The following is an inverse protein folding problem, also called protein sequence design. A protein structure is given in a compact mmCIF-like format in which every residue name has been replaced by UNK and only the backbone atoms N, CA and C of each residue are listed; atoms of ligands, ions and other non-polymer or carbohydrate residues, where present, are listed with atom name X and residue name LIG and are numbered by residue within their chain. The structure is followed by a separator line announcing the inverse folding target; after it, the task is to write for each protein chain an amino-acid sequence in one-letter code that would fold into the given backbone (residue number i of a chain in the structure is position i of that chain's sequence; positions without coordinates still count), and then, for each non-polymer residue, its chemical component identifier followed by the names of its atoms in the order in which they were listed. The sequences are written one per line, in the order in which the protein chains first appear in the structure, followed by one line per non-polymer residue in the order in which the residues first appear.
data_IF_582514860723
#
_entry.id   IF_582514860723
#
_cell.length_a   1.000
_cell.length_b   1.000
_cell.length_c   1.000
_cell.angle_alpha   90.00
_cell.angle_beta   90.00
_cell.angle_gamma   90.00
#
_symmetry.space_group_name_H-M   'P 1'
#
loop_
_entity.id
_entity.type
_entity.pdbx_description
1 polymer ?
#
# COMPACT_ATOMS: atom_id res chain seq x y z
N UNK A 1 6.35 0.34 -23.67
CA UNK A 1 5.55 1.27 -22.77
C UNK A 1 5.28 0.71 -21.65
N UNK A 2 5.05 1.31 -20.48
CA UNK A 2 5.35 0.82 -19.04
C UNK A 2 3.88 1.84 -18.57
N UNK A 3 2.97 0.94 -18.39
CA UNK A 3 1.14 1.83 -18.12
C UNK A 3 1.09 1.16 -16.29
N UNK A 4 0.63 2.49 -15.15
CA UNK A 4 -0.46 1.86 -13.76
C UNK A 4 -2.13 1.89 -14.44
N UNK A 5 -2.21 2.20 -15.52
CA UNK A 5 -3.64 2.25 -15.84
C UNK A 5 -3.84 0.87 -16.46
N UNK A 6 -4.80 -0.01 -16.00
CA UNK A 6 -5.28 -1.35 -16.67
C UNK A 6 -6.10 -0.92 -18.27
N UNK A 7 -6.48 -2.06 -18.54
CA UNK A 7 -7.58 -2.20 -19.87
C UNK A 7 -6.93 -1.72 -21.08
N UNK A 8 -5.59 -2.38 -21.19
CA UNK A 8 -5.35 -2.33 -22.60
C UNK A 8 -5.88 -3.20 -23.71
N UNK A 9 -6.11 -2.46 -24.72
CA UNK A 9 -7.10 -3.05 -25.98
C UNK A 9 -8.52 -3.57 -25.47
N UNK A 10 -9.19 -3.06 -23.86
CA UNK A 10 -10.47 -3.44 -23.29
C UNK A 10 -11.25 -2.04 -24.39
N UNK A 11 -11.14 -1.17 -23.72
CA UNK A 11 -11.84 -0.13 -23.49
C UNK A 11 -11.28 1.45 -24.25
N UNK A 12 -10.46 1.95 -24.12
CA UNK A 12 -9.99 3.05 -24.51
C UNK A 12 -8.57 3.27 -24.74
N UNK A 13 -8.08 2.37 -24.62
CA UNK A 13 -6.28 2.44 -24.60
C UNK A 13 -6.01 0.87 -25.24
N UNK A 14 -5.24 1.33 -26.60
CA UNK A 14 -5.28 0.63 -27.76
C UNK A 14 -3.69 0.15 -27.66
N UNK A 15 -3.39 -0.97 -28.62
CA UNK A 15 -2.33 -1.45 -28.73
C UNK A 15 -1.48 -0.66 -29.73
N UNK A 16 -0.19 0.22 -30.23
CA UNK A 16 0.45 0.85 -31.13
C UNK A 16 1.41 0.36 -31.99
N UNK A 17 1.46 0.65 -33.39
CA UNK A 17 2.23 -0.95 -33.94
C UNK A 17 3.87 -0.23 -33.55
N UNK A 18 3.90 1.52 -32.94
CA UNK A 18 5.08 1.45 -32.66
C UNK A 18 6.07 0.67 -31.45
N UNK A 19 4.93 0.30 -30.84
CA UNK A 19 5.29 -0.08 -28.95
C UNK A 19 5.30 -1.34 -29.37
N UNK A 20 6.83 -2.24 -28.86
CA UNK A 20 6.69 -3.26 -28.86
C UNK A 20 6.46 -4.41 -28.27
N UNK A 21 6.31 -3.80 -27.20
CA UNK A 21 5.94 -4.39 -25.45
C UNK A 21 5.34 -3.34 -24.50
N UNK A 22 3.97 -3.76 -24.08
CA UNK A 22 3.34 -3.03 -23.01
C UNK A 22 3.36 -4.03 -21.61
N UNK A 23 3.78 -2.74 -20.47
CA UNK A 23 3.86 -3.39 -19.15
C UNK A 23 2.87 -2.53 -18.07
N UNK A 24 2.35 -3.67 -17.66
CA UNK A 24 1.38 -3.15 -16.52
C UNK A 24 2.53 -2.86 -15.01
N UNK A 25 2.31 -2.22 -14.45
CA UNK A 25 2.68 -2.31 -12.74
C UNK A 25 1.66 -1.74 -11.97
N UNK A 26 1.73 -2.75 -10.94
CA UNK A 26 0.46 -2.52 -9.99
C UNK A 26 0.79 -1.27 -9.29
N UNK A 27 -0.35 -0.65 -8.71
CA UNK A 27 -0.68 0.34 -7.69
C UNK A 27 -1.50 0.13 -6.92
N UNK A 28 -1.10 -1.66 -6.24
CA UNK A 28 -1.43 -1.82 -4.34
C UNK A 28 -1.09 -3.47 -3.92
N UNK A 29 -1.32 -3.21 -2.82
CA UNK A 29 -0.46 -4.28 -2.22
C UNK A 29 -1.13 -5.22 -2.19
N UNK A 30 -2.53 -5.00 -2.28
CA UNK A 30 -3.76 -6.13 -2.04
C UNK A 30 -3.99 -6.89 -3.69
N UNK A 31 -4.83 -7.99 -4.13
CA UNK A 31 -5.16 -8.10 -5.80
C UNK A 31 -6.26 -7.04 -5.77
N UNK A 32 -5.71 -6.79 -7.41
CA UNK A 32 -6.48 -5.91 -8.16
C UNK A 32 -7.85 -6.09 -8.34
N UNK A 33 -8.59 -4.76 -7.83
CA UNK A 33 -10.46 -4.91 -7.71
C UNK A 33 -10.23 -4.57 -9.45
N UNK A 34 -9.71 -4.44 -10.30
CA UNK A 34 -9.75 -4.34 -11.59
C UNK A 34 -10.87 -5.05 -12.49
N UNK A 35 -11.37 -4.01 -13.04
CA UNK A 35 -13.26 -4.50 -14.54
C UNK A 35 -11.99 -5.60 -15.28
N UNK A 36 -13.27 -6.44 -15.78
CA UNK A 36 -13.01 -7.46 -16.34
C UNK A 36 -12.13 -6.97 -17.66
N UNK A 37 -11.10 -8.06 -17.63
CA UNK A 37 -9.87 -8.11 -18.76
C UNK A 37 -8.76 -7.05 -18.12
N UNK A 38 -8.62 -6.88 -17.12
CA UNK A 38 -7.59 -5.71 -16.27
C UNK A 38 -6.42 -5.45 -17.09
N UNK A 39 -6.05 -6.58 -16.60
CA UNK A 39 -4.37 -7.37 -17.48
C UNK A 39 -4.22 -8.09 -18.21
N UNK A 40 -5.18 -8.29 -18.88
CA UNK A 40 -5.45 -9.86 -20.07
C UNK A 40 -4.15 -9.32 -21.30
N UNK A 41 -4.48 -8.01 -21.69
CA UNK A 41 -3.83 -7.77 -23.22
C UNK A 41 -2.30 -7.59 -22.82
N UNK A 42 -1.76 -7.22 -21.41
CA UNK A 42 -0.29 -6.56 -21.37
C UNK A 42 0.07 -7.49 -21.68
N UNK A 43 1.52 -7.36 -22.02
CA UNK A 43 2.80 -8.53 -22.16
C UNK A 43 3.23 -8.68 -20.98
N UNK A 44 3.47 -7.88 -20.17
CA UNK A 44 4.20 -8.12 -18.87
C UNK A 44 3.26 -7.07 -17.92
N UNK A 45 3.28 -7.89 -16.50
CA UNK A 45 2.76 -7.28 -15.01
C UNK A 45 3.87 -7.64 -14.09
N UNK A 46 4.36 -6.55 -13.78
CA UNK A 46 5.32 -6.21 -12.88
C UNK A 46 4.24 -5.96 -11.03
N UNK A 47 4.54 -6.77 -10.50
CA UNK A 47 3.90 -7.13 -9.36
C UNK A 47 4.22 -6.83 -7.82
N UNK A 48 3.14 -6.10 -6.50
CA UNK A 48 4.25 -6.39 -5.44
C UNK A 48 4.33 -7.15 -4.59
N UNK A 49 3.92 -8.31 -4.67
CA UNK A 49 4.11 -9.65 -3.74
C UNK A 49 3.73 -10.89 -4.51
N UNK A 50 3.94 -12.47 -4.17
CA UNK A 50 3.77 -13.53 -4.47
C UNK A 50 1.94 -13.80 -4.87
N UNK A 51 1.05 -13.00 -3.69
CA UNK A 51 -0.44 -13.20 -3.64
C UNK A 51 -1.11 -12.24 -5.08
N UNK A 52 -0.58 -11.37 -5.82
CA UNK A 52 -0.91 -10.89 -7.12
C UNK A 52 -0.41 -11.49 -8.17
N UNK A 53 0.63 -12.31 -8.07
CA UNK A 53 1.17 -13.17 -9.49
C UNK A 53 0.21 -14.57 -9.26
N UNK A 54 -0.07 -15.13 -8.21
CA UNK A 54 -1.14 -16.27 -7.87
C UNK A 54 -2.62 -15.59 -8.51
N UNK A 55 -2.94 -14.37 -8.01
CA UNK A 55 -4.62 -13.97 -8.89
C UNK A 55 -4.55 -13.95 -10.16
N UNK A 56 -3.12 -13.43 -10.81
CA UNK A 56 -3.11 -12.53 -12.34
C UNK A 56 -3.17 -14.40 -12.69
N UNK A 57 -2.81 -15.38 -11.99
CA UNK A 57 -2.43 -16.84 -13.21
C UNK A 57 -3.91 -17.34 -12.54
N UNK A 58 -4.82 -17.06 -11.38
CA UNK A 58 -6.18 -17.89 -11.51
C UNK A 58 -7.17 -16.73 -12.91
N UNK A 59 -6.69 -15.32 -12.86
CA UNK A 59 -7.73 -14.97 -14.31
C UNK A 59 -7.32 -15.47 -15.85
N UNK A 60 -5.92 -15.64 -15.44
CA UNK A 60 -5.15 -16.17 -16.78
C UNK A 60 -5.82 -17.92 -17.11
N UNK A 61 -5.98 -18.14 -16.16
CA UNK A 61 -7.13 -19.43 -16.20
C UNK A 61 -8.15 -19.40 -16.75
N UNK A 62 -8.87 -18.77 -16.33
CA UNK A 62 -10.13 -18.36 -15.58
C UNK A 62 -10.77 -17.57 -17.45
N UNK A 63 -10.13 -16.49 -17.97
CA UNK A 63 -10.00 -16.32 -19.10
C UNK A 63 -10.15 -16.80 -20.08
N UNK A 64 -8.84 -17.93 -20.43
CA UNK A 64 -8.27 -18.85 -21.13
C UNK A 64 -7.25 -18.03 -21.86
N UNK A 65 -6.14 -16.82 -21.43
CA UNK A 65 -6.00 -16.45 -21.78
C UNK A 65 -4.33 -16.71 -22.08
N UNK A 66 -3.68 -16.27 -23.10
CA UNK A 66 -1.82 -15.91 -22.86
C UNK A 66 -1.04 -15.94 -21.86
N UNK A 67 -0.57 -17.12 -21.24
CA UNK A 67 0.20 -16.52 -20.21
C UNK A 67 1.79 -15.31 -20.28
N UNK A 68 1.46 -14.25 -19.75
CA UNK A 68 2.41 -13.04 -19.63
C UNK A 68 3.85 -13.52 -18.40
N UNK A 69 4.43 -12.94 -19.16
CA UNK A 69 5.79 -12.57 -18.01
C UNK A 69 5.28 -11.89 -16.86
N UNK A 70 5.42 -12.59 -15.76
CA UNK A 70 4.66 -11.81 -13.95
C UNK A 70 6.32 -11.74 -13.35
N UNK A 71 6.62 -10.38 -12.83
CA UNK A 71 7.67 -10.26 -11.97
C UNK A 71 7.29 -9.73 -10.60
N UNK A 72 7.59 -9.86 -9.45
CA UNK A 72 7.38 -9.09 -8.35
C UNK A 72 8.18 -8.59 -8.21
N UNK A 73 8.19 -7.37 -7.92
CA UNK A 73 9.35 -6.12 -8.00
C UNK A 73 9.18 -5.50 -6.68
N UNK A 74 8.03 -6.15 -6.09
CA UNK A 74 7.65 -4.98 -4.82
C UNK A 74 6.71 -3.62 -4.88
N UNK A 75 6.44 -2.91 -3.69
CA UNK A 75 5.59 -1.44 -4.30
C UNK A 75 6.31 -0.34 -4.35
N UNK A 76 6.46 0.10 -5.48
CA UNK A 76 7.86 1.53 -5.39
C UNK A 76 6.94 2.56 -4.79
N UNK A 77 5.55 2.64 -4.55
CA UNK A 77 5.25 3.93 -3.67
C UNK A 77 4.86 3.67 -2.42
N UNK A 78 5.12 2.27 -1.79
CA UNK A 78 5.21 1.70 -0.65
C UNK A 78 6.75 2.11 0.22
N UNK A 79 7.15 2.21 -0.54
CA UNK A 79 8.70 2.19 -0.30
C UNK A 79 8.70 4.08 -0.81
N UNK A 80 8.47 4.78 -1.20
CA UNK A 80 8.40 6.22 -0.95
C UNK A 80 7.41 7.13 0.67
N UNK A 81 6.06 6.39 0.41
CA UNK A 81 5.74 6.15 1.99
C UNK A 81 6.05 6.37 2.94
N UNK A 82 6.84 5.14 3.21
CA UNK A 82 7.92 4.57 3.87
C UNK A 82 8.80 5.46 4.73
N UNK A 83 9.32 5.94 3.66
CA UNK A 83 10.30 7.09 3.38
C UNK A 83 10.26 8.31 4.75
N UNK A 84 8.98 8.71 4.10
CA UNK A 84 8.31 9.92 4.38
C UNK A 84 8.05 9.67 5.42
N UNK A 85 7.22 8.61 6.55
CA UNK A 85 7.10 8.15 7.43
C UNK A 85 8.21 7.92 8.34
N UNK A 86 9.58 7.51 7.88
CA UNK A 86 10.18 7.93 8.86
C UNK A 86 11.28 9.25 9.20
N UNK A 87 10.89 9.61 8.31
CA UNK A 87 11.26 11.20 8.37
C UNK A 87 10.40 12.08 9.75
N UNK A 88 9.23 11.91 9.75
CA UNK A 88 8.86 12.06 11.26
C UNK A 88 9.30 11.91 12.07
N UNK A 89 9.40 10.60 12.29
CA UNK A 89 10.46 9.36 13.63
C UNK A 89 11.58 10.36 13.85
N UNK A 90 12.41 11.41 12.97
CA UNK A 90 13.34 11.29 13.19
C UNK A 90 13.72 12.81 13.44
N UNK A 91 12.19 13.78 12.93
CA UNK A 91 12.23 14.98 13.75
C UNK A 91 12.16 15.47 15.23
N UNK A 92 11.29 14.32 15.32
CA UNK A 92 10.29 14.30 16.93
C UNK A 92 12.21 13.85 17.92
N UNK A 93 13.31 12.97 17.49
CA UNK A 93 14.18 12.67 18.09
C UNK A 93 14.55 13.80 18.37
N UNK A 94 14.71 15.00 18.02
CA UNK A 94 15.86 16.28 17.60
C UNK A 94 15.68 17.30 18.91
N UNK A 95 14.29 16.98 19.19
CA UNK A 95 14.01 18.13 20.76
C UNK A 95 14.79 16.90 21.76
N UNK A 96 16.35 17.55 21.80
CA UNK A 96 16.94 17.02 22.94
C UNK A 96 17.92 18.03 23.03
N UNK A 97 17.60 19.04 24.47
CA UNK A 97 18.57 19.93 25.11
C UNK A 97 19.17 21.01 24.34
N UNK A 98 19.17 22.52 24.46
CA UNK A 98 19.62 23.55 23.96
C UNK A 98 20.99 23.98 24.86
N UNK A 99 22.04 23.05 24.09
CA UNK A 99 23.67 23.34 24.37
C UNK A 99 24.31 23.84 23.08
N UNK A 100 24.34 24.71 22.96
CA UNK A 100 25.75 25.51 22.56
C UNK A 100 26.14 25.51 21.01
N UNK A 101 25.50 26.35 19.91
CA UNK A 101 25.60 27.08 19.12
C UNK A 101 27.24 27.22 18.69
N UNK A 102 27.94 26.49 18.09
CA UNK A 102 29.18 27.11 18.08
C UNK A 102 30.14 26.03 16.88
N UNK A 103 30.01 26.75 15.81
CA UNK A 103 31.17 26.31 14.92
C UNK A 103 31.31 24.95 14.32
N UNK A 104 31.36 24.65 13.32
CA UNK A 104 31.68 23.93 12.32
C UNK A 104 31.76 24.66 10.89
N UNK A 105 32.77 24.71 10.27
CA UNK A 105 32.80 25.13 8.91
C UNK A 105 32.68 23.99 7.85
N UNK A 106 32.62 24.56 6.71
CA UNK A 106 32.49 23.68 5.47
C UNK A 106 33.21 22.66 5.48
N UNK A 107 32.29 21.32 5.40
CA UNK A 107 32.90 20.66 4.19
C UNK A 107 31.34 19.86 3.71
N UNK A 108 31.81 20.00 2.19
CA UNK A 108 30.54 19.30 1.23
C UNK A 108 30.87 17.94 0.95
N UNK A 109 29.94 17.14 1.76
CA UNK A 109 30.24 15.46 1.40
C UNK A 109 28.26 15.48 0.73
N UNK A 110 28.80 15.67 -0.46
CA UNK A 110 27.61 15.67 -1.58
C UNK A 110 27.10 13.97 -1.78
N UNK A 111 26.51 13.71 -0.57
CA UNK A 111 26.10 12.37 -0.84
C UNK A 111 24.71 12.43 -0.76
N UNK A 112 23.94 13.20 -0.28
CA UNK A 112 22.66 13.44 0.32
C UNK A 112 21.81 14.16 -0.63
N UNK A 113 22.18 14.93 -1.60
CA UNK A 113 21.14 15.54 -2.08
C UNK A 113 20.44 14.66 -3.01
N UNK A 114 19.36 14.01 -2.73
CA UNK A 114 17.99 13.95 -2.95
C UNK A 114 16.85 14.38 -2.25
N UNK A 115 16.48 15.43 -2.81
CA UNK A 115 15.25 16.44 -2.15
C UNK A 115 14.64 15.68 -1.01
N UNK A 116 15.10 16.75 0.06
CA UNK A 116 14.46 17.32 1.14
C UNK A 116 13.68 18.33 0.50
N UNK A 117 12.29 18.00 -0.20
CA UNK A 117 10.77 19.12 -0.34
C UNK A 117 10.70 19.77 0.86
N UNK A 118 10.36 21.14 0.29
CA UNK A 118 10.00 21.99 1.62
C UNK A 118 8.83 21.55 2.38
N UNK A 119 7.62 20.89 1.24
CA UNK A 119 6.56 20.42 1.60
C UNK A 119 6.71 19.00 3.07
N UNK A 120 7.86 18.33 2.88
CA UNK A 120 7.56 17.64 3.56
C UNK A 120 8.16 18.21 5.28
N UNK A 121 8.96 18.84 5.09
CA UNK A 121 9.45 19.75 6.35
C UNK A 121 8.45 20.43 6.92
N UNK A 122 7.59 21.37 6.23
CA UNK A 122 6.59 22.18 6.77
C UNK A 122 5.29 20.88 6.79
N UNK A 123 5.39 19.92 6.68
CA UNK A 123 4.51 18.73 6.98
C UNK A 123 5.03 18.53 8.24
N UNK A 124 6.10 18.03 8.25
CA UNK A 124 6.57 17.32 9.70
C UNK A 124 6.81 18.76 11.09
N UNK A 125 6.93 19.90 10.56
CA UNK A 125 6.60 20.85 11.47
C UNK A 125 5.37 20.98 11.68
N UNK A 126 4.50 20.84 11.33
CA UNK A 126 2.49 21.05 11.31
C UNK A 126 1.93 19.80 12.17
N UNK A 127 2.61 18.74 12.18
CA UNK A 127 2.69 17.63 12.74
C UNK A 127 2.87 17.43 13.96
N UNK A 128 4.75 17.93 14.41
CA UNK A 128 4.87 17.85 15.33
C UNK A 128 4.40 18.54 16.62
N UNK A 129 3.92 19.86 16.18
CA UNK A 129 3.05 20.79 17.39
C UNK A 129 1.55 19.54 17.75
N UNK A 130 1.11 18.82 16.84
CA UNK A 130 -0.21 17.84 17.08
C UNK A 130 -0.13 16.45 17.92
N UNK A 131 1.75 16.36 18.18
CA UNK A 131 2.04 15.32 18.83
C UNK A 131 2.41 15.07 20.22
N UNK A 132 2.18 16.55 20.77
CA UNK A 132 2.56 16.75 22.24
C UNK A 132 1.35 17.07 23.15
N UNK A 133 0.69 15.83 23.05
CA UNK A 133 -0.47 15.47 24.33
C UNK A 133 -0.05 14.39 25.28
N UNK A 134 0.10 14.82 26.48
CA UNK A 134 0.13 14.04 27.81
C UNK A 134 -0.98 13.27 28.12
N UNK A 135 -0.99 12.28 27.85
CA UNK A 135 -1.96 11.01 28.12
C UNK A 135 -2.14 10.38 27.26
N UNK A 136 -1.91 9.21 26.51
CA UNK A 136 -2.01 8.41 25.09
C UNK A 136 -3.37 7.90 25.10
N UNK A 137 -4.10 9.05 24.73
CA UNK A 137 -5.83 8.66 23.66
C UNK A 137 -5.04 7.89 22.51
N UNK A 138 -6.08 6.43 22.37
CA UNK A 138 -5.22 6.05 21.20
C UNK A 138 -6.51 6.88 20.27
N UNK A 139 -6.06 6.51 19.35
CA UNK A 139 -6.33 7.12 17.73
C UNK A 139 -7.17 5.90 17.14
N UNK A 140 -8.13 6.22 16.49
CA UNK A 140 -8.97 5.41 15.43
C UNK A 140 -9.18 6.45 14.01
N UNK A 141 -8.27 5.55 13.10
CA UNK A 141 -8.84 6.55 11.39
C UNK A 141 -9.75 5.45 11.04
N UNK A 142 -10.66 6.40 10.74
CA UNK A 142 -12.06 6.10 10.09
C UNK A 142 -11.30 6.27 8.49
N UNK A 143 -11.09 5.58 7.42
CA UNK A 143 -10.94 5.65 6.12
C UNK A 143 -11.63 4.97 5.16
N UNK A 144 -12.47 5.62 4.93
CA UNK A 144 -14.04 5.29 3.68
C UNK A 144 -13.51 5.18 2.61
N UNK A 145 -13.67 4.47 1.70
CA UNK A 145 -13.90 4.74 0.19
C UNK A 145 -14.95 5.54 -0.46
N UNK A 146 -15.01 5.50 -1.35
CA UNK A 146 -16.26 6.91 -2.04
C UNK A 146 -17.53 5.93 -2.69
N UNK A 147 -19.02 6.34 -2.84
CA UNK A 147 -19.78 5.63 -3.77
C UNK A 147 -20.81 5.06 -2.78
N UNK A 148 -22.37 4.86 -2.71
CA UNK A 148 -23.02 4.81 -2.68
C UNK A 148 -22.96 3.63 -1.30
N UNK A 149 -22.44 2.58 -1.83
CA UNK A 149 -22.39 1.65 -0.91
C UNK A 149 -20.73 1.31 0.26
N UNK A 150 -20.32 2.39 0.26
CA UNK A 150 -19.30 2.51 1.19
C UNK A 150 -20.10 3.08 2.51
N UNK A 151 -18.86 2.69 3.58
CA UNK A 151 -18.89 3.34 4.95
C UNK A 151 -19.70 4.66 5.27
N UNK A 152 -19.35 5.92 4.66
CA UNK A 152 -19.66 6.83 5.10
C UNK A 152 -21.32 6.89 4.31
N UNK A 153 -21.61 6.78 3.49
CA UNK A 153 -22.88 6.90 2.54
C UNK A 153 -23.77 5.61 3.47
N UNK A 154 -23.79 4.62 3.77
CA UNK A 154 -24.03 2.97 4.08
C UNK A 154 -24.72 3.33 5.27
N UNK A 155 -23.47 3.77 6.45
CA UNK A 155 -23.89 3.83 8.12
C UNK A 155 -23.27 5.02 8.48
N UNK A 156 -22.88 6.05 8.11
CA UNK A 156 -22.59 7.71 8.33
C UNK A 156 -22.61 7.83 10.13
N UNK A 157 -23.63 8.70 10.26
CA UNK A 157 -24.07 8.79 11.96
C UNK A 157 -24.01 7.50 13.00
N UNK A 158 -24.44 6.41 12.17
CA UNK A 158 -24.92 4.72 12.91
C UNK A 158 -23.10 4.38 13.19
N UNK A 159 -21.98 4.32 12.30
CA UNK A 159 -21.08 3.95 12.86
C UNK A 159 -20.24 5.38 14.03
N UNK A 160 -20.56 5.92 12.90
CA UNK A 160 -19.41 7.51 13.70
C UNK A 160 -20.30 7.60 15.10
N UNK A 161 -21.39 7.93 15.50
CA UNK A 161 -21.65 8.24 17.04
C UNK A 161 -20.99 7.33 17.78
N UNK A 162 -21.26 6.32 17.87
CA UNK A 162 -20.49 5.41 18.75
C UNK A 162 -18.97 5.93 18.84
N UNK A 163 -18.03 5.67 17.93
CA UNK A 163 -16.53 6.06 18.05
C UNK A 163 -16.61 7.51 18.76
N UNK A 164 -17.27 8.45 18.18
CA UNK A 164 -16.89 9.83 19.09
C UNK A 164 -17.05 10.14 20.15
N UNK A 165 -18.35 9.04 20.85
CA UNK A 165 -18.53 8.67 22.31
C UNK A 165 -17.70 8.08 23.14
N UNK A 166 -16.78 7.21 22.66
CA UNK A 166 -15.95 6.89 23.05
C UNK A 166 -14.52 7.63 23.56
N UNK A 167 -13.44 7.12 24.58
CA UNK A 167 -12.47 7.58 25.02
C UNK A 167 -11.12 7.82 23.73
N UNK A 168 -11.36 7.25 22.79
CA UNK A 168 -10.48 7.58 21.56
C UNK A 168 -10.46 9.13 20.77
N UNK A 169 -9.28 9.49 20.20
CA UNK A 169 -9.55 10.51 19.38
C UNK A 169 -9.57 9.68 17.67
N UNK A 170 -10.51 10.13 17.18
CA UNK A 170 -11.05 10.17 15.98
C UNK A 170 -10.51 10.96 14.53
N UNK A 171 -10.21 10.01 13.43
CA UNK A 171 -9.42 10.77 12.67
C UNK A 171 -10.51 10.06 11.81
N UNK A 172 -11.13 11.05 11.05
CA UNK A 172 -12.02 10.88 9.39
C UNK A 172 -11.54 11.30 8.54
N UNK A 173 -11.08 10.35 7.70
CA UNK A 173 -10.15 10.75 5.90
C UNK A 173 -11.16 10.21 5.18
N UNK A 174 -11.93 10.97 4.56
CA UNK A 174 -13.49 10.54 3.56
C UNK A 174 -11.83 10.59 2.55
N UNK A 175 -12.70 9.73 1.29
CA UNK A 175 -11.72 9.44 -0.15
C UNK A 175 -11.51 10.98 -0.60
N UNK A 176 -10.67 11.29 -1.60
CA UNK A 176 -10.95 12.95 -2.21
C UNK A 176 -12.14 12.84 -3.36
N UNK A 177 -12.16 11.92 -3.68
CA UNK A 177 -13.63 11.97 -4.92
C UNK A 177 -14.68 11.96 -3.96
N UNK A 178 -14.85 11.93 -2.49
CA UNK A 178 -16.50 12.12 -1.82
C UNK A 178 -16.53 14.23 -1.28
N UNK A 179 -15.70 14.28 -1.68
CA UNK A 179 -15.19 15.79 -1.43
C UNK A 179 -16.04 16.82 -3.19
N UNK A 180 -15.81 15.67 -4.19
CA UNK A 180 -16.13 16.00 -5.49
C UNK A 180 -17.38 15.70 -5.76
N UNK A 181 -17.90 14.53 -5.86
CA UNK A 181 -19.07 14.22 -5.88
C UNK A 181 -20.48 15.06 -5.39
N UNK A 182 -21.46 15.32 -5.83
CA UNK A 182 -22.41 16.22 -5.63
C UNK A 182 -23.06 15.40 -4.25
N UNK A 183 -23.56 14.30 -4.28
CA UNK A 183 -24.27 13.79 -3.45
C UNK A 183 -23.27 13.44 -2.48
N UNK A 184 -21.84 12.72 -2.28
CA UNK A 184 -20.87 12.42 -1.42
C UNK A 184 -20.85 13.63 -0.79
N UNK A 185 -20.44 14.99 -1.16
CA UNK A 185 -19.95 15.89 -0.61
C UNK A 185 -21.31 16.59 0.48
N UNK A 186 -22.65 16.78 -0.39
CA UNK A 186 -23.62 17.02 0.46
C UNK A 186 -23.31 16.04 1.89
N UNK A 187 -23.19 14.55 1.39
CA UNK A 187 -23.22 13.77 3.01
C UNK A 187 -22.11 14.01 3.76
N UNK A 188 -20.79 14.56 3.25
CA UNK A 188 -19.81 14.75 4.27
C UNK A 188 -20.01 15.83 4.92
N UNK A 189 -20.61 16.85 4.48
CA UNK A 189 -21.36 18.40 4.96
C UNK A 189 -22.46 18.17 6.22
N UNK A 190 -22.91 17.21 5.61
CA UNK A 190 -24.20 16.91 6.56
C UNK A 190 -23.39 16.33 8.09
N UNK A 191 -22.93 15.51 7.65
CA UNK A 191 -21.78 14.05 9.02
C UNK A 191 -20.87 15.30 9.82
N UNK A 192 -19.83 16.07 9.27
CA UNK A 192 -19.44 17.41 9.38
C UNK A 192 -19.94 18.58 10.57
N UNK A 193 -21.21 18.75 10.17
CA UNK A 193 -21.82 19.69 11.00
C UNK A 193 -22.60 18.56 12.27
N UNK A 194 -22.87 17.40 11.83
CA UNK A 194 -23.60 16.87 13.12
C UNK A 194 -22.46 16.37 13.89
N UNK A 195 -21.12 16.47 14.13
CA UNK A 195 -19.95 16.14 14.85
C UNK A 195 -18.92 17.24 14.75
N UNK A 196 -19.58 18.48 14.80
CA UNK A 196 -18.69 19.85 15.18
C UNK A 196 -18.54 20.03 16.78
N UNK A 197 -19.09 19.85 17.30
CA UNK A 197 -19.53 20.05 19.08
C UNK A 197 -18.61 18.92 19.46
N UNK A 198 -17.95 17.73 18.65
CA UNK A 198 -17.00 16.72 19.25
C UNK A 198 -15.51 17.06 18.98
N UNK A 199 -15.12 17.22 20.42
CA UNK A 199 -13.58 17.74 20.34
C UNK A 199 -12.50 16.87 19.97
N UNK A 200 -12.79 15.79 20.25
CA UNK A 200 -11.82 14.42 19.86
C UNK A 200 -12.47 14.12 18.20
N UNK A 201 -13.01 15.02 17.82
CA UNK A 201 -13.38 14.27 16.05
C UNK A 201 -12.45 15.12 14.91
N UNK A 202 -11.71 14.82 14.37
CA UNK A 202 -10.32 15.53 13.17
C UNK A 202 -10.66 15.39 11.48
N UNK A 203 -11.39 16.21 10.85
CA UNK A 203 -11.33 15.98 9.44
C UNK A 203 -10.28 15.76 8.78
N UNK A 204 -9.49 15.00 8.12
CA UNK A 204 -8.08 15.06 7.31
C UNK A 204 -8.45 14.83 5.80
N UNK A 205 -7.95 15.98 5.24
CA UNK A 205 -7.53 16.29 3.81
C UNK A 205 -6.59 16.24 2.92
N UNK A 206 -5.35 15.92 3.95
CA UNK A 206 -4.52 16.44 3.91
C UNK A 206 -3.44 15.29 2.99
N UNK A 207 -2.60 15.40 2.02
CA UNK A 207 -1.69 14.44 1.27
C UNK A 207 -0.49 14.67 1.49
N UNK A 208 0.37 13.63 1.86
CA UNK A 208 -0.06 12.20 1.58
C UNK A 208 -1.03 11.89 3.02
N UNK A 209 -1.54 10.62 2.84
CA UNK A 209 -1.77 9.73 3.88
C UNK A 209 -1.13 8.88 5.04
N UNK A 210 0.21 9.04 4.81
CA UNK A 210 1.29 8.45 5.64
C UNK A 210 0.91 9.47 7.14
N UNK A 211 0.71 10.42 6.78
CA UNK A 211 0.56 11.34 8.60
C UNK A 211 -0.32 10.83 9.51
N UNK A 212 -1.52 10.79 8.64
CA UNK A 212 -2.67 10.26 9.69
C UNK A 212 -2.67 8.95 10.15
N UNK A 213 -1.72 7.79 8.77
CA UNK A 213 -1.78 6.68 9.68
C UNK A 213 -0.80 6.31 10.59
N UNK A 214 0.75 7.43 10.65
CA UNK A 214 1.40 7.19 11.74
C UNK A 214 1.06 7.67 13.42
N UNK A 215 -0.37 8.58 13.39
CA UNK A 215 -0.45 9.05 14.10
C UNK A 215 -2.31 7.77 15.06
N UNK A 216 -2.21 6.95 13.54
CA UNK A 216 -3.65 5.95 14.53
C UNK A 216 -2.84 4.41 14.83
N UNK A 217 -4.09 4.28 15.74
CA UNK A 217 -3.25 3.03 16.67
C UNK A 217 -4.25 1.78 16.02
N UNK A 218 -5.59 2.38 15.07
CA UNK A 218 -6.31 1.22 14.77
C UNK A 218 -6.91 1.99 13.37
N UNK A 219 -6.94 1.44 12.19
CA UNK A 219 -8.12 1.53 10.99
C UNK A 219 -9.72 0.67 11.54
N UNK A 220 -10.56 1.89 10.66
CA UNK A 220 -11.64 1.22 10.38
C UNK A 220 -11.91 1.69 9.14
N UNK A 221 -11.99 0.87 8.47
CA UNK A 221 -12.03 1.02 6.49
C UNK A 221 -13.66 0.13 6.25
N UNK A 222 -13.81 0.12 4.72
CA UNK A 222 -14.64 -0.75 4.34
C UNK A 222 -14.08 -1.62 3.14
N UNK A 223 -13.74 -1.82 2.13
CA UNK A 223 -13.09 -2.73 0.86
C UNK A 223 -12.01 -2.03 0.41
N UNK A 224 -11.42 -0.74 0.66
CA UNK A 224 -10.09 0.16 0.24
C UNK A 224 -9.13 -0.75 0.35
N UNK A 225 -8.23 -0.97 -0.91
CA UNK A 225 -6.85 -1.77 -0.85
C UNK A 225 -5.64 -0.96 0.27
N UNK A 226 -6.09 0.43 0.64
CA UNK A 226 -5.51 0.94 1.64
C UNK A 226 -5.57 0.86 3.03
N UNK A 227 -5.81 -0.17 3.35
CA UNK A 227 -6.06 -1.10 4.41
C UNK A 227 -4.72 -1.85 4.61
N UNK A 228 -4.18 -2.64 3.68
CA UNK A 228 -2.73 -2.96 3.82
C UNK A 228 -1.76 -2.21 3.43
N UNK A 229 -1.62 -0.74 3.12
CA UNK A 229 -0.75 -0.43 2.94
C UNK A 229 -0.70 0.49 4.54
N UNK A 230 -1.76 0.54 5.25
CA UNK A 230 -1.89 1.11 6.87
C UNK A 230 -1.18 -0.22 7.72
N UNK A 231 -1.62 -1.47 7.57
CA UNK A 231 -0.91 -2.65 8.33
C UNK A 231 0.45 -2.47 7.79
N UNK A 232 0.83 -2.79 6.63
CA UNK A 232 2.41 -3.03 5.79
C UNK A 232 3.12 -1.60 6.79
N UNK A 233 3.17 -0.50 6.33
CA UNK A 233 3.63 0.74 7.44
C UNK A 233 3.36 0.52 8.31
N UNK A 234 2.62 0.31 9.41
CA UNK A 234 2.42 1.07 10.78
C UNK A 234 2.03 -0.48 11.89
N UNK A 235 1.75 -1.79 10.91
CA UNK A 235 1.91 -2.79 11.82
C UNK A 235 1.08 -2.79 12.93
N UNK A 236 -0.29 -1.91 12.52
CA UNK A 236 -1.51 -1.83 13.23
C UNK A 236 -2.66 -2.21 13.08
N UNK A 237 -3.77 -3.06 13.80
CA UNK A 237 -4.94 -3.10 13.18
C UNK A 237 -5.88 -2.48 12.64
N UNK A 238 -7.03 -3.57 11.48
CA UNK A 238 -7.68 -2.53 10.93
C UNK A 238 -9.13 -3.83 10.97
N UNK A 239 -10.13 -2.53 11.75
CA UNK A 239 -11.76 -3.33 11.22
C UNK A 239 -11.93 -2.88 10.10
N UNK A 240 -12.90 -4.15 9.18
CA UNK A 240 -13.06 -3.80 8.18
C UNK A 240 -14.87 -3.64 8.07
N UNK A 241 -15.48 -3.12 7.64
CA UNK A 241 -17.32 -3.58 7.31
C UNK A 241 -17.39 -5.24 6.49
N UNK A 242 -18.33 -5.60 7.00
CA UNK A 242 -18.78 -7.00 6.42
C UNK A 242 -19.91 -6.45 5.53
N UNK A 243 -19.55 -6.18 4.35
CA UNK A 243 -20.07 -6.07 3.08
C UNK A 243 -19.99 -6.59 2.14
N UNK A 244 -20.62 -7.93 1.65
CA UNK A 244 -21.13 -8.34 0.40
C UNK A 244 -20.64 -7.27 -0.67
N UNK A 245 -19.41 -7.14 -1.01
CA UNK A 245 -18.94 -6.04 -2.49
C UNK A 245 -19.78 -6.91 -3.50
N UNK A 246 -20.19 -6.38 -4.04
CA UNK A 246 -21.00 -6.46 -5.10
C UNK A 246 -19.50 -6.60 -6.61
N UNK A 247 -18.93 -8.21 -6.69
CA UNK A 247 -17.79 -8.53 -7.64
C UNK A 247 -18.40 -8.02 -9.00
N UNK A 248 -19.58 -8.16 -9.52
CA UNK A 248 -19.83 -7.93 -10.73
C UNK A 248 -19.28 -7.24 -11.64
N UNK A 249 -18.29 -7.40 -12.69
CA UNK A 249 -18.15 -6.86 -13.73
C UNK A 249 -16.43 -6.24 -13.11
N UNK A 250 -15.80 -6.88 -12.59
CA UNK A 250 -14.43 -7.44 -11.73
C UNK A 250 -14.43 -8.57 -12.12
N UNK A 251 -12.53 -8.48 -12.53
CA UNK A 251 -11.53 -9.35 -12.74
C UNK A 251 -11.97 -11.00 -11.81
N UNK A 252 -12.37 -10.10 -10.60
CA UNK A 252 -12.48 -11.54 -9.40
C UNK A 252 -13.79 -12.11 -8.90
N UNK A 253 -14.86 -11.27 -10.22
CA UNK A 253 -16.41 -12.32 -10.36
C UNK A 253 -15.84 -13.75 -11.23
N UNK A 254 -14.89 -13.94 -11.99
CA UNK A 254 -14.74 -14.92 -12.60
C UNK A 254 -13.82 -16.23 -12.36
N UNK A 255 -13.20 -16.10 -10.72
CA UNK A 255 -12.02 -17.19 -9.98
C UNK A 255 -13.28 -17.29 -8.83
N UNK A 256 -13.03 -18.31 -8.03
CA UNK A 256 -13.62 -18.55 -6.83
C UNK A 256 -13.63 -17.76 -5.75
N UNK A 257 -14.67 -17.25 -5.22
CA UNK A 257 -14.59 -16.69 -4.07
C UNK A 257 -14.00 -17.23 -2.85
N UNK A 258 -13.33 -18.73 -2.63
CA UNK A 258 -12.59 -18.83 -1.42
C UNK A 258 -11.11 -18.97 -2.28
N UNK A 259 -10.43 -18.02 -2.93
CA UNK A 259 -9.52 -18.10 -3.46
C UNK A 259 -8.71 -17.16 -3.25
N UNK A 260 -9.60 -15.49 -3.28
CA UNK A 260 -9.38 -14.30 -2.99
C UNK A 260 -8.94 -14.73 -1.52
N UNK A 261 -7.51 -14.36 -1.24
CA UNK A 261 -6.51 -14.43 -0.14
C UNK A 261 -6.93 -13.00 0.43
N UNK A 262 -7.11 -11.80 0.11
CA UNK A 262 -8.44 -10.35 0.70
C UNK A 262 -9.30 -11.09 2.00
N UNK A 263 -9.99 -11.85 1.39
CA UNK A 263 -11.35 -11.92 2.50
C UNK A 263 -10.75 -12.74 3.51
N UNK A 264 -9.67 -13.69 3.67
CA UNK A 264 -8.84 -14.30 4.36
C UNK A 264 -8.39 -13.77 5.00
N UNK A 265 -7.35 -12.42 4.57
CA UNK A 265 -6.55 -11.28 5.31
C UNK A 265 -7.54 -10.66 6.29
N UNK A 266 -8.72 -10.27 5.62
CA UNK A 266 -9.16 -9.41 7.09
C UNK A 266 -9.50 -10.01 8.17
N UNK A 267 -9.54 -11.04 7.99
CA UNK A 267 -10.34 -11.73 9.65
C UNK A 267 -8.82 -11.98 9.93
N UNK A 268 -8.01 -11.91 10.09
CA UNK A 268 -6.75 -12.34 10.50
C UNK A 268 -6.02 -11.04 11.21
N UNK A 269 -6.02 -9.53 10.67
CA UNK A 269 -5.84 -8.48 11.03
C UNK A 269 -6.52 -7.18 11.77
N UNK A 270 -7.62 -8.32 12.13
CA UNK A 270 -8.73 -7.21 12.86
C UNK A 270 -10.18 -8.02 13.28
N UNK A 271 -10.46 -7.47 12.56
CA UNK A 271 -12.20 -8.20 12.41
C UNK A 271 -13.18 -7.20 11.52
N UNK A 272 -14.33 -8.80 10.87
CA UNK A 272 -15.12 -7.99 10.62
C UNK A 272 -16.06 -7.44 11.21
N UNK A 273 -16.59 -6.36 10.86
CA UNK A 273 -17.94 -5.79 11.54
C UNK A 273 -19.36 -5.67 10.73
N UNK A 274 -20.37 -6.09 10.97
CA UNK A 274 -21.50 -5.16 10.61
C UNK A 274 -22.43 -4.48 11.64
N UNK A 275 -23.16 -3.65 10.73
CA UNK A 275 -24.41 -3.03 11.71
C UNK A 275 -24.57 -3.04 13.11
N UNK A 276 -25.06 -4.65 13.32
CA UNK A 276 -25.23 -5.14 14.98
C UNK A 276 -24.03 -5.06 15.78
N UNK A 277 -23.03 -4.58 15.62
CA UNK A 277 -21.75 -4.75 16.40
C UNK A 277 -21.70 -2.97 16.77
N UNK A 278 -22.35 -2.48 15.88
CA UNK A 278 -22.22 -0.27 15.70
C UNK A 278 -22.17 -0.36 17.77
N UNK A 279 -23.05 -0.44 18.30
CA UNK A 279 -23.79 -0.42 19.63
C UNK A 279 -22.44 -1.06 20.50
N UNK A 280 -21.49 -2.02 20.61
CA UNK A 280 -19.95 -2.83 21.39
C UNK A 280 -18.89 -2.57 20.49
N UNK A 281 -18.87 -1.47 19.68
CA UNK A 281 -17.62 -1.01 18.71
C UNK A 281 -16.46 -0.32 19.23
N UNK A 282 -16.80 0.02 20.76
CA UNK A 282 -15.80 0.55 21.88
C UNK A 282 -15.31 -1.00 22.77
N UNK A 283 -15.56 -1.76 22.83
CA UNK A 283 -15.56 -3.08 23.41
C UNK A 283 -14.66 -4.04 22.46
N UNK A 284 -15.07 -3.90 20.94
CA UNK A 284 -14.22 -4.37 20.22
C UNK A 284 -12.79 -4.02 19.94
N UNK A 285 -12.96 -2.60 19.81
CA UNK A 285 -11.61 -2.00 19.83
C UNK A 285 -10.80 -2.47 20.71
N UNK A 286 -11.18 -2.40 22.18
CA UNK A 286 -10.85 -2.98 23.48
C UNK A 286 -10.01 -4.18 23.04
N UNK A 287 -11.06 -5.07 22.66
CA UNK A 287 -10.57 -6.67 22.51
C UNK A 287 -9.49 -6.18 21.79
N UNK A 288 -9.38 -6.04 20.45
CA UNK A 288 -8.33 -5.84 19.81
C UNK A 288 -6.62 -4.87 20.32
N UNK A 289 -7.59 -3.74 20.82
CA UNK A 289 -5.87 -3.35 21.40
C UNK A 289 -5.22 -4.57 22.50
N UNK A 290 -5.94 -4.94 23.15
CA UNK A 290 -5.46 -6.09 24.09
C UNK A 290 -4.77 -6.90 23.55
N UNK A 291 -5.41 -7.21 22.22
CA UNK A 291 -4.34 -8.11 21.46
C UNK A 291 -3.46 -8.42 21.12
N UNK A 292 -3.10 -7.01 20.38
CA UNK A 292 -2.06 -6.40 19.98
C UNK A 292 -0.72 -6.04 20.96
N UNK A 293 -1.42 -5.90 22.47
CA UNK A 293 -0.39 -5.74 23.51
C UNK A 293 0.40 -7.03 23.97
N UNK A 294 -0.41 -8.27 23.70
CA UNK A 294 0.23 -9.59 24.65
C UNK A 294 1.76 -9.86 24.14
N UNK A 295 2.79 -8.97 24.48
CA UNK A 295 3.92 -9.37 24.55
C UNK A 295 4.03 -11.45 24.75
N UNK A 296 4.76 -12.01 23.84
CA UNK A 296 5.09 -13.43 23.44
C UNK A 296 5.64 -13.96 25.00
N UNK A 297 4.05 -14.02 26.13
CA UNK A 297 4.41 -15.12 26.97
C UNK A 297 4.08 -16.33 26.74
N UNK A 298 4.86 -17.44 25.67
CA UNK A 298 4.42 -18.98 25.78
C UNK A 298 5.39 -19.05 24.15
N UNK A 299 6.84 -19.08 24.61
CA UNK A 299 6.98 -20.45 24.04
C UNK A 299 7.39 -21.36 24.42
N UNK A 300 6.34 -22.16 24.77
CA UNK A 300 6.46 -23.62 25.09
C UNK A 300 5.04 -24.22 25.28
N UNK A 301 5.32 -25.45 24.54
CA UNK A 301 3.95 -26.56 24.20
C UNK A 301 3.47 -26.55 22.88
N UNK A 302 3.50 -26.98 21.94
CA UNK A 302 3.13 -28.17 21.25
C UNK A 302 2.25 -29.44 21.73
N UNK A 303 0.64 -28.64 22.11
CA UNK A 303 -0.30 -29.90 22.37
C UNK A 303 -1.47 -29.64 21.25
N UNK A 304 -1.01 -30.33 20.24
CA UNK A 304 -2.90 -30.52 19.77
C UNK A 304 -3.79 -31.01 20.45
N UNK A 305 -4.76 -30.66 19.72
CA UNK A 305 -5.96 -31.44 20.04
C UNK A 305 -7.16 -30.58 21.38
N UNK A 306 -7.61 -29.62 20.56
CA UNK A 306 -9.10 -28.92 20.59
C UNK A 306 -9.43 -28.00 20.14
N UNK A 307 -9.89 -27.75 18.62
CA UNK A 307 -10.17 -26.14 18.07
C UNK A 307 -11.36 -26.33 17.14
N UNK A 308 -12.53 -26.37 18.12
CA UNK A 308 -14.15 -25.89 17.01
C UNK A 308 -14.32 -24.51 18.33
N UNK A 309 -14.20 -23.04 17.76
CA UNK A 309 -14.80 -22.25 18.12
C UNK A 309 -13.93 -21.63 19.55
N UNK A 310 -12.69 -20.48 19.46
CA UNK A 310 -12.79 -19.56 20.44
C UNK A 310 -11.16 -18.99 20.40
N UNK A 311 -10.71 -19.29 19.45
CA UNK A 311 -9.15 -18.78 18.74
C UNK A 311 -8.67 -17.87 17.86
N UNK A 312 -9.63 -17.43 17.46
CA UNK A 312 -8.97 -15.97 16.43
C UNK A 312 -8.56 -14.87 16.94
N UNK A 313 -8.82 -14.82 18.25
CA UNK A 313 -8.46 -13.12 18.81
C UNK A 313 -6.94 -13.74 19.73
N UNK A 314 -5.95 -14.62 19.43
CA UNK A 314 -4.96 -14.87 20.21
C UNK A 314 -3.83 -14.61 19.57
N UNK A 315 -3.93 -14.14 18.57
CA UNK A 315 -2.46 -13.51 17.65
C UNK A 315 -2.36 -12.76 16.84
N UNK A 316 -3.24 -11.42 16.87
CA UNK A 316 -3.31 -10.49 15.82
C UNK A 316 -2.32 -9.78 15.81
N UNK A 317 -1.02 -9.87 16.43
CA UNK A 317 0.19 -9.01 16.09
C UNK A 317 0.58 -10.06 15.30
N UNK A 318 0.84 -10.97 15.00
CA UNK A 318 1.55 -12.14 14.83
C UNK A 318 0.98 -12.15 13.21
N UNK A 319 -0.13 -12.10 13.28
CA UNK A 319 -0.76 -11.71 11.54
C UNK A 319 -0.36 -10.60 11.04
N UNK A 320 -0.34 -9.38 11.65
CA UNK A 320 -0.19 -8.49 10.96
C UNK A 320 1.11 -8.38 10.55
N UNK A 321 2.12 -9.09 11.16
CA UNK A 321 4.09 -9.23 10.84
C UNK A 321 3.78 -9.83 9.87
N UNK A 322 3.41 -11.10 9.87
CA UNK A 322 2.84 -12.06 8.41
C UNK A 322 2.53 -11.61 7.17
N UNK A 323 1.08 -10.74 7.74
CA UNK A 323 0.84 -9.85 6.52
C UNK A 323 1.66 -8.76 5.70
N UNK A 324 2.84 -8.10 6.62
CA UNK A 324 3.34 -7.40 6.20
C UNK A 324 4.10 -7.99 5.61
N UNK A 325 5.09 -9.08 5.79
CA UNK A 325 6.10 -9.75 5.46
C UNK A 325 5.64 -10.65 3.90
N UNK A 326 4.57 -11.05 4.11
CA UNK A 326 3.59 -11.63 2.64
C UNK A 326 3.62 -10.70 1.52
N UNK A 327 3.21 -9.22 2.03
CA UNK A 327 2.40 -8.43 0.93
C UNK A 327 3.75 -7.28 0.45
N UNK A 328 4.64 -6.61 1.22
CA UNK A 328 5.68 -5.42 1.41
C UNK A 328 7.15 -6.41 1.23
N UNK A 329 7.13 -6.73 -0.04
CA UNK A 329 8.31 -8.07 -1.26
C UNK A 329 9.00 -6.43 -1.37
N UNK A 330 10.62 -6.93 -1.39
CA UNK A 330 11.42 -6.13 -1.56
C UNK A 330 11.71 -4.32 -0.83
N UNK A 331 11.17 -4.41 0.40
CA UNK A 331 11.20 -2.39 0.63
C UNK A 331 12.09 -1.85 0.53
N UNK A 332 12.27 -0.73 0.25
CA UNK A 332 13.33 -0.32 -0.29
C UNK A 332 14.39 -0.39 -1.12
N UNK A 333 13.48 -1.09 -2.56
CA UNK A 333 14.31 -1.43 -3.06
C UNK A 333 13.47 -1.88 -4.49
N UNK A 334 11.70 -1.35 -4.79
CA UNK A 334 10.78 -1.66 -5.70
C UNK A 334 11.71 -1.15 -7.10
N UNK A 335 11.60 0.15 -6.57
CA UNK A 335 12.31 0.55 -8.11
C UNK A 335 13.25 -0.03 -8.78
N UNK A 336 14.19 -0.21 -7.65
CA UNK A 336 15.64 -1.05 -8.16
C UNK A 336 14.95 -2.35 -8.94
N UNK A 337 14.42 -2.88 -8.36
CA UNK A 337 13.83 -4.50 -9.23
C UNK A 337 12.91 -3.92 -10.03
N UNK A 338 12.26 -3.15 -9.98
CA UNK A 338 11.06 -2.68 -11.42
C UNK A 338 12.02 -2.22 -12.44
N UNK A 339 13.12 -1.49 -12.17
CA UNK A 339 13.96 -1.22 -13.30
C UNK A 339 14.88 -2.32 -14.16
N UNK A 340 15.60 -2.91 -13.15
CA UNK A 340 16.29 -3.83 -13.29
C UNK A 340 14.86 -4.74 -14.46
N UNK A 341 13.61 -5.66 -14.08
CA UNK A 341 13.34 -5.77 -14.94
C UNK A 341 12.68 -5.42 -16.16
N UNK A 342 12.18 -4.37 -16.32
CA UNK A 342 12.39 -3.10 -17.55
C UNK A 342 13.21 -3.26 -18.46
N UNK A 343 14.46 -3.69 -17.67
CA UNK A 343 15.53 -3.63 -18.57
C UNK A 343 16.00 -4.80 -19.17
N UNK A 344 15.47 -6.15 -18.46
CA UNK A 344 15.35 -7.31 -18.85
C UNK A 344 14.78 -7.72 -20.32
N UNK A 345 13.40 -6.61 -20.07
CA UNK A 345 12.58 -6.80 -20.98
C UNK A 345 12.62 -6.04 -22.82
N UNK A 346 13.97 -4.81 -22.12
CA UNK A 346 14.32 -3.83 -23.30
C UNK A 346 15.10 -4.67 -24.14
N UNK A 347 15.82 -5.68 -23.37
CA UNK A 347 17.30 -6.52 -23.52
C UNK A 347 16.56 -7.82 -24.59
N UNK A 348 15.80 -8.41 -23.93
CA UNK A 348 15.10 -8.89 -24.85
C UNK A 348 14.47 -8.70 -26.09
N UNK A 349 14.08 -7.64 -26.26
CA UNK A 349 13.22 -6.90 -27.52
C UNK A 349 14.56 -6.52 -28.07
N UNK A 350 15.65 -5.71 -27.95
CA UNK A 350 17.08 -5.65 -28.82
C UNK A 350 17.27 -6.84 -29.64
N UNK A 351 17.77 -7.91 -28.50
CA UNK A 351 18.19 -8.78 -28.89
C UNK A 351 17.25 -9.47 -30.17
N UNK A 352 16.11 -9.39 -29.75
CA UNK A 352 14.66 -10.06 -30.97
C UNK A 352 15.17 -8.96 -32.47
N UNK A 353 15.27 -8.11 -32.20
CA UNK A 353 15.39 -7.25 -33.50
C UNK A 353 16.92 -7.22 -33.97
N UNK A 354 17.79 -7.82 -33.13
CA UNK A 354 19.31 -7.69 -33.52
C UNK A 354 19.64 -9.34 -34.39
N UNK A 355 18.73 -9.94 -34.25
CA UNK A 355 18.35 -11.61 -34.38
C UNK A 355 19.24 -11.67 -35.92
N UNK A 356 18.37 -11.00 -36.87
CA UNK A 356 19.33 -11.13 -38.07
C UNK A 356 20.50 -10.63 -38.56
N UNK A 357 20.89 -9.91 -37.59
CA UNK A 357 21.87 -8.92 -37.71
C UNK A 357 23.07 -9.15 -36.41
N UNK A 358 22.81 -10.43 -35.94
CA UNK A 358 23.73 -10.90 -34.74
C UNK A 358 25.08 -11.49 -35.09
N UNK A 359 25.49 -11.80 -36.03
CA UNK A 359 26.74 -12.29 -36.77
C UNK A 359 27.54 -10.88 -36.79
N UNK A 360 26.87 -9.81 -37.46
CA UNK A 360 27.64 -8.70 -37.35
C UNK A 360 27.66 -7.64 -36.48
N UNK A 361 27.24 -8.12 -35.16
CA UNK A 361 27.20 -7.07 -34.01
C UNK A 361 28.36 -8.10 -32.84
N UNK A 362 28.29 -8.85 -33.38
CA UNK A 362 29.42 -10.10 -32.84
C UNK A 362 30.66 -9.64 -32.94
N UNK A 363 30.84 -9.29 -34.73
CA UNK A 363 32.30 -8.64 -35.17
C UNK A 363 32.37 -7.72 -34.99
N UNK A 364 31.46 -6.91 -34.87
CA UNK A 364 31.84 -5.40 -34.10
C UNK A 364 32.91 -5.41 -32.61
N UNK A 365 31.64 -6.40 -31.98
CA UNK A 365 32.34 -6.49 -30.33
C UNK A 365 33.39 -7.00 -30.48
N UNK A 366 34.01 -8.09 -31.48
CA UNK A 366 35.32 -8.58 -31.47
C UNK A 366 36.27 -7.24 -31.67
N UNK A 367 36.15 -6.09 -32.94
CA UNK A 367 36.88 -5.36 -33.49
C UNK A 367 36.96 -4.52 -32.27
N UNK A 368 36.03 -4.25 -31.54
CA UNK A 368 36.19 -3.14 -30.30
C UNK A 368 36.89 -3.65 -29.21
N UNK A 369 36.98 -4.81 -29.05
CA UNK A 369 37.69 -5.50 -27.86
C UNK A 369 39.36 -5.41 -28.68
N UNK A 370 39.65 -5.74 -29.52
CA UNK A 370 40.64 -5.73 -30.21
C UNK A 370 41.58 -4.30 -30.19
N UNK A 371 40.55 -3.34 -30.44
CA UNK A 371 40.85 -1.67 -30.47
C UNK A 371 40.81 -1.22 -28.90
N UNK A 372 40.70 -1.25 -28.19
CA UNK A 372 40.92 -1.56 -26.56
C UNK A 372 42.01 -1.92 -25.67
N UNK A 373 42.24 -3.44 -26.24
CA UNK A 373 43.51 -3.91 -25.58
C UNK A 373 44.73 -3.14 -26.98
N UNK A 374 44.95 -2.83 -27.67
CA UNK A 374 46.41 -2.11 -28.48
C UNK A 374 45.68 -0.54 -28.10
N UNK A 375 45.24 0.07 -27.72
CA UNK A 375 45.23 1.12 -26.80
C UNK A 375 45.94 1.15 -25.59
N UNK A 376 45.47 0.08 -25.00
CA UNK A 376 46.79 -0.63 -23.52
C UNK A 376 47.67 -0.51 -23.78
N UNK A 377 47.78 -1.32 -25.16
CA UNK A 377 49.92 -1.99 -25.13
C UNK A 377 50.57 -0.29 -25.61
N UNK A 378 49.61 0.45 -25.99
CA UNK A 378 49.83 1.94 -26.30
C UNK A 378 50.47 2.81 -25.67
N UNK A 379 49.57 2.29 -24.43
CA UNK A 379 50.28 3.29 -22.90
C UNK A 379 51.31 2.74 -22.19
N UNK A 380 51.41 1.30 -22.40
CA UNK A 380 52.65 0.94 -21.19
C UNK A 380 53.99 0.73 -22.09
N UNK A 381 53.94 1.09 -23.65
CA UNK A 381 55.42 1.61 -24.39
C UNK A 381 55.44 3.56 -24.46
#
# INVERSE_FOLDING_TARGET
MVLTTPGLDVLHIKRNRGVAHYCHIVHSLSPMTYRVFGVDYFDSVLVANGVQEDFIRDIESAHNVKRKHIAITGSTYLDELSLQANALESTTNCHTEPSEVSNIESKKDISCLHTRTSEALVAACKYDKKLESTNSTKTILVSPSWGKETLLNKYGLDLLLPLVKSPYHIIIRPHPQSYISPSEKANIQHLQEALKDYSNVEWDKDTPNIYAFARADMMISDFSSVIFDFVCLQGKPALTIDNDMDLSGYDMADIERDSIWTFKALDRIGKRISQKHFSQIQEICEEIFNSCDLKDTQQSGLNTNTAHTHNSHKNTQLHLQETKELLWQHPHNAGMQSARELLKIEREIVETRLKPQIALVARLRELDTMLEKGLEKGKLC
#
